data_IF_995479186964
#
_entry.id   IF_995479186964
#
_cell.length_a   1.000
_cell.length_b   1.000
_cell.length_c   1.000
_cell.angle_alpha   90.00
_cell.angle_beta   90.00
_cell.angle_gamma   90.00
#
_symmetry.space_group_name_H-M   'P 1'
#
loop_
_entity.id
_entity.type
_entity.pdbx_description
1 polymer ?
#
# COMPACT_ATOMS: atom_id res chain seq x y z
N UNK A 1 5.07 1.94 -5.44
CA UNK A 1 4.83 2.69 -4.80
C UNK A 1 3.27 3.71 -3.82
N UNK A 2 2.25 3.11 -4.37
CA UNK A 2 1.33 3.28 -3.75
C UNK A 2 1.20 3.00 -2.41
N UNK A 3 1.69 1.80 -2.16
CA UNK A 3 1.82 1.29 -0.36
C UNK A 3 2.11 1.81 0.09
N UNK A 4 4.00 2.11 -0.43
CA UNK A 4 4.60 2.78 0.24
C UNK A 4 4.33 4.34 1.09
N UNK A 5 3.87 5.14 -0.11
CA UNK A 5 3.00 6.29 0.34
C UNK A 5 1.83 5.80 1.67
N UNK A 6 1.00 4.98 1.37
CA UNK A 6 -0.12 4.43 2.30
C UNK A 6 0.84 4.22 3.74
N UNK A 7 1.93 3.59 3.64
CA UNK A 7 2.48 3.67 5.04
C UNK A 7 2.88 5.10 5.47
N UNK A 8 3.46 5.61 4.79
CA UNK A 8 3.78 7.16 5.09
C UNK A 8 2.72 7.77 5.69
N UNK A 9 1.32 7.68 5.10
CA UNK A 9 0.26 8.23 5.35
C UNK A 9 -0.35 8.14 6.39
N UNK A 10 -0.10 6.45 6.54
CA UNK A 10 -0.67 5.94 8.14
C UNK A 10 0.20 6.22 9.27
N UNK A 11 1.61 6.43 9.06
CA UNK A 11 2.17 6.91 10.18
C UNK A 11 2.07 8.11 10.59
N UNK A 12 1.86 9.42 9.69
CA UNK A 12 1.90 10.65 9.78
C UNK A 12 0.08 10.71 10.47
N UNK A 13 -0.90 9.89 10.30
CA UNK A 13 -1.59 10.01 11.71
C UNK A 13 -1.57 8.95 12.66
N UNK A 14 -0.44 8.42 12.59
CA UNK A 14 -0.45 8.23 14.16
C UNK A 14 -1.00 7.02 14.58
N UNK A 15 -0.43 5.96 13.38
CA UNK A 15 -0.76 4.73 13.48
C UNK A 15 0.56 4.01 14.78
N UNK A 16 -0.20 3.60 15.27
CA UNK A 16 0.85 2.85 16.92
C UNK A 16 1.71 1.81 16.07
N UNK A 17 0.99 0.78 15.63
CA UNK A 17 1.53 -0.14 14.96
C UNK A 17 1.13 -0.22 13.34
N UNK A 18 2.27 -0.21 12.45
CA UNK A 18 1.75 -0.10 11.30
C UNK A 18 2.79 -1.42 10.75
N UNK A 19 1.84 -2.58 9.71
CA UNK A 19 2.77 -3.77 9.40
C UNK A 19 2.39 -3.30 7.56
N UNK A 20 3.99 -3.42 7.13
CA UNK A 20 4.11 -3.61 6.09
C UNK A 20 3.65 -4.73 5.20
N UNK A 21 3.03 -5.48 4.19
CA UNK A 21 3.11 -6.70 3.77
C UNK A 21 3.93 -6.66 2.21
N UNK A 22 5.02 -7.14 2.36
CA UNK A 22 5.57 -7.23 0.98
C UNK A 22 7.11 -8.04 1.67
N UNK A 23 7.69 -8.60 -0.26
CA UNK A 23 9.22 -9.55 -0.11
C UNK A 23 10.24 -8.35 -0.78
N UNK A 24 9.61 -7.37 -1.37
CA UNK A 24 11.44 -6.74 -1.53
C UNK A 24 11.86 -6.07 -0.99
N UNK A 25 13.55 -6.18 -0.63
CA UNK A 25 14.06 -5.99 0.58
C UNK A 25 13.78 -4.06 0.36
N UNK A 26 13.94 -3.28 -0.72
CA UNK A 26 14.18 -2.35 -0.95
C UNK A 26 13.22 -1.49 -0.43
N UNK A 27 11.77 -1.89 -0.68
CA UNK A 27 10.15 -1.72 -0.53
C UNK A 27 10.42 -1.91 1.02
N UNK A 28 10.85 -2.86 1.29
CA UNK A 28 10.71 -3.30 2.87
C UNK A 28 11.37 -2.23 3.85
N UNK A 29 13.00 -1.59 3.50
CA UNK A 29 13.91 -0.90 3.92
C UNK A 29 12.74 0.33 3.84
N UNK A 30 12.30 0.85 3.13
CA UNK A 30 11.57 2.45 2.50
C UNK A 30 10.61 1.98 3.56
N UNK A 31 9.77 0.95 4.02
CA UNK A 31 8.64 0.97 4.29
C UNK A 31 9.23 1.19 5.85
N UNK A 32 9.90 0.38 6.24
CA UNK A 32 10.81 0.82 7.92
C UNK A 32 10.70 2.47 8.15
N UNK A 33 11.95 3.08 6.92
CA UNK A 33 11.71 4.57 6.75
C UNK A 33 10.72 5.48 7.15
N UNK A 34 9.50 4.93 5.83
CA UNK A 34 8.17 5.46 6.12
C UNK A 34 7.59 5.79 7.35
N UNK A 35 7.88 4.54 8.18
CA UNK A 35 7.20 4.28 9.83
C UNK A 35 6.34 3.02 9.96
N UNK A 36 6.67 2.24 8.92
CA UNK A 36 5.83 0.76 9.27
C UNK A 36 6.97 0.29 10.58
N UNK A 37 6.24 -0.25 11.71
CA UNK A 37 6.71 -1.16 12.68
C UNK A 37 7.48 -2.29 12.40
N UNK A 38 6.68 -2.76 11.54
CA UNK A 38 6.74 -4.31 11.55
C UNK A 38 6.42 -4.87 9.66
N UNK A 39 8.16 -5.66 9.12
CA UNK A 39 7.48 -6.14 7.44
C UNK A 39 7.13 -7.44 7.83
N UNK A 40 6.14 -7.72 7.07
CA UNK A 40 5.46 -8.92 6.92
C UNK A 40 5.64 -9.51 5.43
N UNK A 41 6.18 -10.81 5.23
CA UNK A 41 7.34 -10.92 4.45
C UNK A 41 6.15 -12.56 4.22
N UNK A 42 5.09 -12.23 3.02
CA UNK A 42 4.26 -13.30 2.48
C UNK A 42 5.48 -14.73 2.16
N UNK A 43 6.52 -14.06 1.65
CA UNK A 43 7.48 -15.95 1.18
C UNK A 43 8.06 -16.58 2.56
N UNK A 44 7.65 -15.78 3.81
CA UNK A 44 8.01 -16.75 5.18
C UNK A 44 6.82 -17.00 6.05
N UNK A 45 5.48 -17.32 5.53
CA UNK A 45 4.90 -17.58 6.09
C UNK A 45 3.21 -16.76 5.73
N UNK A 46 2.21 -17.13 6.30
CA UNK A 46 1.27 -17.11 6.14
C UNK A 46 1.12 -15.63 6.45
N UNK A 47 0.01 -14.78 6.06
CA UNK A 47 -0.09 -13.25 6.09
C UNK A 47 -0.25 -12.65 7.32
N UNK A 48 -1.89 -13.49 7.40
CA UNK A 48 -2.90 -13.57 8.64
C UNK A 48 -1.91 -13.93 9.91
N UNK A 49 -1.50 -14.88 10.16
CA UNK A 49 -0.91 -15.76 11.52
C UNK A 49 0.36 -14.51 11.86
N UNK A 50 0.87 -14.28 10.62
CA UNK A 50 1.95 -13.24 11.16
C UNK A 50 1.76 -12.53 11.59
N UNK A 51 0.36 -11.38 11.26
CA UNK A 51 -0.25 -10.28 11.32
C UNK A 51 -1.04 -10.60 13.08
N UNK A 52 -1.52 -11.43 12.98
CA UNK A 52 -1.96 -11.72 14.32
C UNK A 52 -1.04 -12.09 15.49
N UNK A 53 -0.28 -12.95 15.29
CA UNK A 53 0.77 -12.82 16.79
C UNK A 53 1.24 -11.63 16.72
N UNK A 54 2.05 -10.73 15.48
CA UNK A 54 2.53 -9.35 16.39
C UNK A 54 1.62 -8.56 16.87
N UNK A 55 0.45 -8.59 16.49
CA UNK A 55 -0.73 -7.08 17.11
C UNK A 55 -1.40 -8.27 18.10
N UNK A 56 -0.86 -9.31 18.39
CA UNK A 56 -1.90 -10.08 19.31
C UNK A 56 -3.21 -10.27 19.46
N UNK A 57 -3.41 -10.16 18.02
CA UNK A 57 -5.23 -10.18 17.80
C UNK A 57 -5.03 -8.98 16.51
N UNK A 58 -6.68 -9.31 15.94
CA UNK A 58 -6.79 -8.64 14.95
C UNK A 58 -6.62 -6.90 14.90
N UNK A 59 -6.77 -6.42 13.61
CA UNK A 59 -6.05 -5.28 13.42
C UNK A 59 -7.59 -4.48 13.44
N UNK A 60 -7.16 -2.57 13.91
CA UNK A 60 -8.11 -1.54 13.38
C UNK A 60 -8.53 -1.48 12.22
N UNK A 61 -7.52 -1.02 11.21
CA UNK A 61 -7.55 -0.87 9.85
C UNK A 61 -6.72 -1.47 9.31
N UNK A 62 -7.33 -1.54 7.92
CA UNK A 62 -6.26 -2.34 6.81
C UNK A 62 -6.25 -1.15 5.02
N UNK A 63 -5.43 -1.21 4.85
CA UNK A 63 -5.40 -0.47 3.29
C UNK A 63 -4.82 -1.70 2.17
N UNK A 64 -5.71 -1.79 1.76
CA UNK A 64 -5.24 -2.48 0.14
C UNK A 64 -4.89 -1.77 -0.71
N UNK A 65 -3.41 -2.11 -1.05
CA UNK A 65 -2.73 -1.32 -2.13
C UNK A 65 -1.83 -1.74 -3.59
N UNK A 66 -1.83 -2.99 -3.38
CA UNK A 66 -1.75 -4.32 -4.36
C UNK A 66 -2.33 -5.08 -3.83
N UNK A 67 -1.95 -6.67 -4.48
CA UNK A 67 -2.58 -7.68 -4.41
C UNK A 67 -3.84 -8.09 -5.16
N UNK A 68 -4.31 -9.64 -5.41
CA UNK A 68 -4.88 -10.06 -5.95
C UNK A 68 -6.68 -10.38 -5.19
N UNK A 69 -7.35 -10.61 -5.75
CA UNK A 69 -8.94 -11.20 -5.18
C UNK A 69 -8.59 -11.45 -3.84
N UNK A 70 -7.92 -12.27 -3.65
CA UNK A 70 -7.58 -12.94 -1.82
C UNK A 70 -7.24 -12.36 -1.37
N UNK A 71 -6.17 -10.79 -1.71
CA UNK A 71 -6.00 -10.18 -0.58
C UNK A 71 -6.79 -9.58 0.21
N UNK A 72 -8.30 -9.39 -0.38
CA UNK A 72 -9.76 -9.17 0.47
C UNK A 72 -10.26 -9.65 1.67
N UNK A 73 -9.93 -11.23 1.34
CA UNK A 73 -10.09 -12.40 2.10
C UNK A 73 -9.35 -12.00 3.35
N UNK A 74 -8.19 -12.32 2.91
CA UNK A 74 -7.01 -11.67 4.19
C UNK A 74 -7.26 -10.59 5.14
N UNK A 75 -7.59 -9.54 4.44
CA UNK A 75 -7.96 -8.07 4.99
C UNK A 75 -8.96 -8.69 5.26
N UNK A 76 -10.17 -9.06 5.48
CA UNK A 76 -11.42 -9.50 6.08
C UNK A 76 -10.96 -10.02 7.13
N UNK A 77 -10.60 -11.36 7.36
CA UNK A 77 -10.13 -11.92 8.29
C UNK A 77 -9.06 -11.40 9.54
N UNK A 78 -7.90 -10.72 9.47
CA UNK A 78 -7.58 -9.72 10.22
C UNK A 78 -8.16 -8.64 10.52
N UNK A 79 -8.80 -8.20 10.10
CA UNK A 79 -10.03 -7.02 10.70
C UNK A 79 -10.92 -7.22 11.78
N UNK A 80 -10.57 -6.34 12.73
CA UNK A 80 -11.42 -6.55 14.19
C UNK A 80 -13.15 -6.11 13.48
N UNK A 81 -13.98 -6.84 14.67
CA UNK A 81 -15.21 -6.27 14.49
C UNK A 81 -15.30 -4.46 14.51
N UNK A 82 -15.86 -4.52 13.50
CA UNK A 82 -16.19 -2.61 13.18
C UNK A 82 -14.77 -1.54 12.57
N UNK A 83 -14.01 -2.70 12.16
CA UNK A 83 -13.14 -1.96 11.57
C UNK A 83 -13.21 -1.93 9.84
N UNK A 84 -12.05 -1.43 9.22
CA UNK A 84 -12.47 -0.73 8.16
C UNK A 84 -11.28 -0.89 6.98
N UNK A 85 -11.21 -1.65 6.00
CA UNK A 85 -10.73 -1.42 4.84
C UNK A 85 -10.83 -0.48 3.86
N UNK A 86 -9.75 0.09 3.54
CA UNK A 86 -9.47 0.76 2.83
C UNK A 86 -9.17 0.43 1.32
N UNK A 87 -9.33 0.35 0.35
CA UNK A 87 -8.95 -0.09 -1.27
C UNK A 87 -8.63 1.07 -2.04
N UNK A 88 -6.94 1.23 -2.26
CA UNK A 88 -6.52 1.92 -3.44
C UNK A 88 -5.77 1.76 -4.34
N UNK A 89 -6.22 -0.20 -4.68
CA UNK A 89 -5.86 -0.85 -5.71
C UNK A 89 -7.13 -1.15 -6.94
N UNK A 90 -6.23 -1.30 -8.07
CA UNK A 90 -7.45 -1.34 -8.86
C UNK A 90 -7.20 -3.29 -9.31
N UNK A 91 -8.79 -3.77 -8.97
CA UNK A 91 -9.10 -4.87 -8.92
C UNK A 91 -9.56 -5.41 -10.49
N UNK A 92 -8.42 -5.59 -11.52
CA UNK A 92 -8.42 -5.67 -12.91
C UNK A 92 -8.88 -7.42 -13.75
N UNK A 93 -9.43 -8.12 -12.48
CA UNK A 93 -9.74 -9.15 -13.33
C UNK A 93 -10.91 -9.83 -12.30
N UNK A 94 -11.86 -11.04 -13.08
CA UNK A 94 -13.17 -11.35 -12.32
C UNK A 94 -14.08 -10.27 -12.34
N UNK A 95 -15.41 -10.95 -12.04
CA UNK A 95 -16.64 -10.31 -12.04
C UNK A 95 -17.16 -9.78 -10.55
N UNK A 96 -16.37 -10.44 -9.42
CA UNK A 96 -16.68 -10.74 -7.92
C UNK A 96 -15.46 -10.22 -7.29
N UNK A 97 -15.31 -9.76 -6.37
CA UNK A 97 -14.47 -10.17 -5.14
C UNK A 97 -15.27 -10.75 -4.07
N UNK A 98 -14.03 -11.41 -3.76
CA UNK A 98 -14.88 -12.84 -2.30
C UNK A 98 -15.16 -11.99 -1.28
N UNK A 99 -15.67 -12.09 -0.58
CA UNK A 99 -16.08 -11.30 0.90
C UNK A 99 -16.50 -12.73 1.73
N UNK A 100 -15.50 -13.53 2.49
CA UNK A 100 -15.68 -14.98 3.42
C UNK A 100 -16.77 -14.39 3.94
N UNK A 101 -17.89 -14.90 4.23
CA UNK A 101 -19.04 -14.70 5.37
C UNK A 101 -19.21 -15.13 6.69
N UNK A 102 -18.06 -15.98 7.20
CA UNK A 102 -17.45 -16.14 8.31
C UNK A 102 -16.38 -15.19 8.92
N UNK A 103 -15.59 -14.18 8.11
CA UNK A 103 -14.81 -13.52 8.66
C UNK A 103 -15.21 -11.76 8.67
N UNK A 104 -16.39 -11.75 7.55
CA UNK A 104 -17.26 -10.81 7.80
C UNK A 104 -18.22 -10.58 8.86
N UNK A 105 -18.32 -11.97 9.77
CA UNK A 105 -19.21 -11.84 11.56
C UNK A 105 -20.86 -12.20 10.89
N UNK A 106 -20.62 -12.84 9.23
CA UNK A 106 -21.76 -13.07 8.80
C UNK A 106 -22.71 -12.00 8.38
N UNK A 107 -22.06 -11.05 7.90
CA UNK A 107 -22.44 -9.50 7.66
C UNK A 107 -23.39 -8.37 8.84
N UNK A 108 -22.69 -9.43 10.02
CA UNK A 108 -23.19 -8.00 11.25
C UNK A 108 -22.09 -7.93 11.87
N UNK A 109 -20.58 -7.94 11.19
CA UNK A 109 -19.41 -7.65 12.45
C UNK A 109 -19.28 -6.17 12.39
N UNK A 110 -20.09 -5.43 11.64
CA UNK A 110 -20.03 -4.13 11.49
C UNK A 110 -18.57 -3.72 10.62
N UNK A 111 -17.87 -4.69 9.82
CA UNK A 111 -16.48 -4.19 9.22
C UNK A 111 -17.25 -3.67 7.75
N UNK A 112 -16.33 -2.46 7.61
CA UNK A 112 -16.48 -1.93 6.39
C UNK A 112 -15.70 -1.82 5.23
N UNK A 113 -15.97 -1.83 4.33
CA UNK A 113 -15.05 -1.95 2.94
C UNK A 113 -15.60 -0.17 2.34
N UNK A 114 -14.31 0.50 2.06
CA UNK A 114 -14.34 1.69 1.54
C UNK A 114 -12.86 1.67 0.13
N UNK A 115 -13.32 2.02 -1.04
CA UNK A 115 -12.96 2.44 -2.08
C UNK A 115 -13.14 3.44 -2.65
N UNK A 116 -12.16 3.89 -3.27
CA UNK A 116 -12.13 5.18 -4.34
C UNK A 116 -10.73 5.31 -4.93
N UNK A 117 -11.20 6.29 -6.47
CA UNK A 117 -9.99 6.70 -6.67
C UNK A 117 -10.04 8.33 -5.53
N UNK A 118 -8.86 8.61 -6.17
CA UNK A 118 -8.61 9.99 -5.70
C UNK A 118 -9.39 11.18 -6.13
N UNK A 119 -10.06 12.27 -5.88
CA UNK A 119 -10.94 12.76 -6.40
C UNK A 119 -10.11 14.01 -6.71
N UNK A 120 -8.92 13.87 -7.11
CA UNK A 120 -8.11 14.93 -7.39
C UNK A 120 -8.63 16.51 -6.89
N UNK A 121 -7.91 17.26 -8.04
CA UNK A 121 -8.35 18.76 -7.39
C UNK A 121 -7.00 19.30 -6.62
N UNK A 122 -7.07 20.74 -6.86
CA UNK A 122 -5.93 22.39 -6.43
C UNK A 122 -5.91 22.35 -5.07
N UNK A 123 -6.53 22.23 -4.54
CA UNK A 123 -6.86 22.22 -3.24
C UNK A 123 -6.32 20.97 -2.27
N UNK A 124 -6.13 19.49 -2.94
CA UNK A 124 -5.58 18.26 -2.26
C UNK A 124 -3.98 18.72 -2.29
N UNK A 125 -3.93 18.89 -4.37
CA UNK A 125 -2.24 18.90 -4.41
C UNK A 125 -1.57 19.98 -4.02
N UNK A 126 -2.35 21.14 -3.30
CA UNK A 126 -1.16 22.27 -2.56
C UNK A 126 -1.14 21.67 -1.14
N UNK A 127 -2.45 20.70 -0.47
CA UNK A 127 -2.23 20.23 0.86
C UNK A 127 -1.23 19.07 0.86
N UNK A 128 -0.68 18.05 -0.31
CA UNK A 128 0.34 17.40 -0.28
C UNK A 128 1.56 17.77 -0.65
N UNK A 129 1.72 19.02 -1.31
CA UNK A 129 2.48 19.57 -1.54
C UNK A 129 3.63 20.15 -0.50
N UNK A 130 2.40 21.55 0.54
CA UNK A 130 3.01 21.45 1.85
C UNK A 130 3.64 20.00 2.58
N UNK A 131 2.91 19.01 2.66
CA UNK A 131 4.01 17.48 3.33
C UNK A 131 5.01 17.65 2.80
N UNK A 132 5.40 17.47 1.78
CA UNK A 132 6.70 17.15 1.04
C UNK A 132 7.39 18.60 1.41
N UNK A 133 6.72 19.73 1.39
CA UNK A 133 7.63 20.90 1.36
C UNK A 133 8.27 21.30 2.76
N UNK A 134 7.59 20.57 3.83
CA UNK A 134 7.89 20.73 5.23
C UNK A 134 8.34 19.08 5.36
N UNK A 135 8.93 18.18 4.78
CA UNK A 135 9.63 17.39 5.40
C UNK A 135 9.10 16.03 5.94
N UNK A 136 7.38 16.72 5.48
CA UNK A 136 6.43 15.27 6.65
C UNK A 136 6.44 13.90 5.61
N UNK A 137 6.60 13.85 4.21
CA UNK A 137 6.76 12.60 3.28
C UNK A 137 8.07 12.80 2.37
N UNK A 138 8.55 12.06 2.27
CA UNK A 138 9.47 11.94 1.08
C UNK A 138 9.23 11.11 0.03
N UNK A 139 8.28 11.57 -1.29
CA UNK A 139 8.08 10.57 -2.36
C UNK A 139 9.70 10.49 -3.26
N UNK A 140 10.27 11.32 -2.85
CA UNK A 140 11.71 11.66 -3.81
C UNK A 140 12.39 10.10 -3.46
N UNK A 141 12.29 9.29 -2.10
CA UNK A 141 12.81 8.01 -1.96
C UNK A 141 12.12 7.22 -2.84
N UNK A 142 11.07 7.11 -3.18
CA UNK A 142 10.73 5.96 -4.64
C UNK A 142 11.54 5.95 -6.04
N UNK A 143 11.80 7.39 -5.97
CA UNK A 143 12.93 7.32 -7.32
C UNK A 143 13.47 6.20 -7.10
N UNK A 144 13.89 5.35 -7.96
CA UNK A 144 15.02 4.19 -8.02
C UNK A 144 16.02 4.46 -9.38
N UNK A 145 15.25 4.57 -9.98
CA UNK A 145 15.69 4.91 -11.68
C UNK A 145 15.43 6.32 -12.42
N UNK A 146 16.57 6.57 -13.16
CA UNK A 146 16.92 7.69 -13.56
C UNK A 146 17.13 8.19 -15.10
N UNK A 147 16.43 8.57 -15.54
CA UNK A 147 16.43 8.89 -17.32
C UNK A 147 16.32 10.25 -17.48
N UNK A 148 17.16 10.55 -18.97
CA UNK A 148 17.51 12.17 -19.36
C UNK A 148 16.73 11.74 -20.89
N UNK A 149 16.28 13.14 -21.08
CA UNK A 149 15.87 13.51 -22.45
C UNK A 149 14.44 12.37 -22.93
N UNK A 150 14.10 12.83 -23.85
CA UNK A 150 11.88 12.01 -24.43
C UNK A 150 12.37 10.89 -24.91
N UNK A 151 13.58 10.36 -25.57
CA UNK A 151 13.75 9.48 -26.23
C UNK A 151 13.96 8.36 -25.48
N UNK A 152 14.39 8.61 -24.07
CA UNK A 152 14.30 7.36 -22.85
C UNK A 152 12.74 6.80 -22.61
N UNK A 153 12.10 7.74 -22.68
CA UNK A 153 10.79 7.70 -22.55
C UNK A 153 10.09 5.87 -22.30
N UNK A 154 10.23 5.01 -23.34
CA UNK A 154 10.15 3.77 -24.06
C UNK A 154 10.68 3.37 -23.06
N UNK A 155 12.40 3.30 -23.15
CA UNK A 155 12.97 2.74 -22.32
C UNK A 155 12.36 2.74 -20.58
N UNK A 156 12.17 3.79 -20.02
CA UNK A 156 11.45 3.62 -18.51
C UNK A 156 10.40 2.92 -18.69
N UNK A 157 9.18 3.07 -19.27
CA UNK A 157 8.26 2.17 -19.60
C UNK A 157 8.27 0.91 -19.63
N UNK A 158 9.40 0.36 -20.63
CA UNK A 158 9.51 -1.33 -20.54
C UNK A 158 10.11 -1.50 -19.23
N UNK A 159 11.18 -1.11 -18.32
CA UNK A 159 11.29 -1.08 -17.38
C UNK A 159 10.28 -1.12 -16.63
N UNK A 160 9.24 -0.38 -16.10
CA UNK A 160 8.29 -0.78 -15.48
C UNK A 160 7.38 -1.79 -16.13
N UNK A 161 7.24 -2.32 -17.10
CA UNK A 161 6.51 -3.70 -17.73
C UNK A 161 7.23 -4.83 -17.11
N UNK A 162 8.78 -4.81 -17.20
CA UNK A 162 9.49 -5.93 -16.80
C UNK A 162 9.62 -6.15 -14.93
N UNK A 163 9.44 -5.03 -14.39
CA UNK A 163 9.34 -4.59 -12.87
C UNK A 163 10.51 -5.54 -12.32
N UNK A 164 11.79 -5.33 -12.57
CA UNK A 164 13.02 -5.95 -12.04
C UNK A 164 12.84 -5.62 -10.03
N UNK A 165 13.94 -6.36 -9.08
CA UNK A 165 13.32 -6.54 -7.98
C UNK A 165 13.59 -5.11 -7.58
N UNK A 166 14.83 -4.17 -8.13
CA UNK A 166 15.21 -3.04 -7.18
C UNK A 166 14.62 -1.89 -7.82
N UNK A 167 13.23 -1.73 -8.91
CA UNK A 167 12.61 -0.85 -9.61
C UNK A 167 11.24 -0.15 -8.79
N UNK A 168 11.56 0.57 -7.77
CA UNK A 168 10.10 1.25 -7.22
C UNK A 168 9.09 2.08 -8.08
N UNK A 169 10.26 3.28 -8.79
CA UNK A 169 9.67 4.16 -9.58
C UNK A 169 10.46 4.81 -10.44
N UNK A 170 10.78 4.86 -12.12
CA UNK A 170 11.58 5.61 -12.54
C UNK A 170 11.05 7.18 -12.76
N UNK A 171 11.93 7.76 -13.25
CA UNK A 171 11.50 8.90 -13.74
C UNK A 171 12.49 9.47 -14.80
N UNK A 172 11.97 10.39 -15.41
CA UNK A 172 12.75 10.35 -17.10
C UNK A 172 12.42 12.25 -16.60
N UNK A 173 14.12 13.06 -16.89
CA UNK A 173 14.04 14.15 -17.18
C UNK A 173 14.09 15.00 -17.99
N UNK A 174 12.92 15.99 -18.55
CA UNK A 174 13.37 15.99 -19.96
C UNK A 174 13.97 17.47 -20.08
N UNK A 175 14.69 17.84 -20.73
CA UNK A 175 15.31 19.42 -20.55
C UNK A 175 14.94 19.90 -21.83
#
# INVERSE_FOLDING_TARGET
PVGLMSVAAAAIRGAANLYAVGSRKNCADLALEFGATNIINYREGDIVEQILDLNHGPVDKVIVAGGDNDTFAQAMEILKPGGIIGNVNYLGEGDFVGVPRSHWGCGMGHKQLRGGLMPGGRLRSEKLARLVMTGRIHPEKLITHRFTGLESVEQALMLMKDKPRDLIKPLVTIE
#
